data_IF_855741881017
#
_entry.id   IF_855741881017
#
_cell.length_a   1.000
_cell.length_b   1.000
_cell.length_c   1.000
_cell.angle_alpha   90.00
_cell.angle_beta   90.00
_cell.angle_gamma   90.00
#
_symmetry.space_group_name_H-M   'P 1'
#
loop_
_entity.id
_entity.type
_entity.pdbx_description
1 polymer ?
#
# COMPACT_ATOMS: atom_id res chain seq x y z
N UNK A 1 -19.65 9.93 -0.05
CA UNK A 1 -19.02 8.33 -0.72
C UNK A 1 -17.66 8.31 -0.28
N UNK A 2 -16.87 7.55 -0.26
CA UNK A 2 -15.87 7.14 0.10
C UNK A 2 -14.82 7.86 -0.40
N UNK A 3 -13.73 8.47 0.22
CA UNK A 3 -12.70 9.46 0.13
C UNK A 3 -11.79 8.89 -0.78
N UNK A 4 -11.10 7.95 -0.56
CA UNK A 4 -10.04 6.63 -0.82
C UNK A 4 -10.01 5.28 -0.89
N UNK A 5 -8.81 4.15 -1.83
CA UNK A 5 -8.80 3.33 -1.27
C UNK A 5 -7.63 2.95 -1.23
N UNK A 6 -7.50 2.06 0.21
CA UNK A 6 -6.94 1.15 1.07
C UNK A 6 -6.47 -0.04 0.19
N UNK A 7 -5.18 -0.54 0.19
CA UNK A 7 -4.67 -1.57 0.40
C UNK A 7 -3.27 -1.83 1.35
N UNK A 8 -2.97 -3.24 1.58
CA UNK A 8 -1.88 -3.27 2.61
C UNK A 8 -1.12 -4.13 0.84
N UNK A 9 -0.14 -3.47 0.83
CA UNK A 9 0.91 -4.03 -0.68
C UNK A 9 1.98 -4.86 0.44
N UNK A 10 2.60 -6.02 -0.34
CA UNK A 10 3.61 -6.87 0.01
C UNK A 10 5.00 -5.68 -0.24
N UNK A 11 5.84 -5.37 0.31
CA UNK A 11 6.74 -4.40 0.34
C UNK A 11 7.44 -4.47 -1.08
N UNK A 12 7.85 -6.22 -1.57
CA UNK A 12 8.36 -6.06 -2.93
C UNK A 12 7.73 -5.69 -4.55
N UNK A 13 6.02 -4.98 -3.91
CA UNK A 13 5.21 -5.00 -5.42
C UNK A 13 4.49 -3.32 -4.60
N UNK A 14 5.52 -2.93 -4.17
CA UNK A 14 5.46 -1.04 -3.78
C UNK A 14 5.48 -0.40 -5.04
N UNK A 15 6.17 -0.42 -5.86
CA UNK A 15 6.77 0.23 -7.02
C UNK A 15 5.51 -0.39 -7.84
N UNK A 16 4.91 -1.48 -7.93
CA UNK A 16 3.49 -1.94 -8.70
C UNK A 16 2.31 -0.88 -8.63
N UNK A 17 2.09 -0.75 -7.26
CA UNK A 17 0.87 0.38 -7.02
C UNK A 17 1.43 2.00 -6.88
N UNK A 18 2.86 2.05 -6.62
CA UNK A 18 3.04 3.46 -6.98
C UNK A 18 2.71 4.13 -8.43
N UNK A 19 2.83 3.26 -9.57
CA UNK A 19 2.61 3.58 -10.74
C UNK A 19 1.36 3.18 -11.35
N UNK A 20 0.24 3.01 -10.17
CA UNK A 20 -1.60 3.09 -10.70
C UNK A 20 -1.82 4.24 -9.63
N UNK A 21 -1.15 5.01 -8.68
CA UNK A 21 -1.35 5.94 -8.45
C UNK A 21 -1.29 5.56 -6.74
N UNK A 22 -1.26 4.82 -5.81
CA UNK A 22 -1.09 4.71 -4.48
C UNK A 22 0.12 5.30 -3.78
N UNK A 23 -0.15 6.05 -2.89
CA UNK A 23 1.30 6.17 -2.30
C UNK A 23 1.33 5.24 -0.53
N UNK A 24 2.63 5.26 -0.19
CA UNK A 24 2.39 4.55 0.97
C UNK A 24 2.17 5.76 2.26
N UNK A 25 1.15 4.73 3.52
CA UNK A 25 1.04 5.10 4.25
C UNK A 25 1.94 4.40 5.68
N UNK A 26 2.59 5.26 6.60
CA UNK A 26 2.99 4.95 7.45
C UNK A 26 4.20 3.88 7.29
N UNK A 27 4.25 3.01 8.91
CA UNK A 27 5.86 2.36 8.54
C UNK A 27 5.66 0.71 7.78
N UNK A 28 6.32 0.42 7.11
CA UNK A 28 6.48 -1.34 7.05
C UNK A 28 6.16 -2.12 8.24
N UNK A 29 5.24 -3.25 8.15
CA UNK A 29 4.63 -4.34 9.14
C UNK A 29 4.98 -5.31 8.22
N UNK A 30 5.20 -6.81 9.38
CA UNK A 30 5.31 -8.31 8.91
C UNK A 30 4.05 -8.73 8.95
N UNK A 31 3.73 -9.72 7.50
CA UNK A 31 2.27 -10.45 8.21
C UNK A 31 3.17 -12.10 7.21
N UNK A 32 2.63 -12.69 7.70
CA UNK A 32 3.23 -14.21 7.99
C UNK A 32 4.79 -14.32 7.09
N UNK A 33 6.23 -13.49 7.85
CA UNK A 33 6.97 -13.43 7.42
C UNK A 33 7.43 -12.69 6.01
N UNK A 34 6.48 -11.80 5.63
CA UNK A 34 6.50 -10.83 4.33
C UNK A 34 6.04 -9.75 4.47
N UNK A 35 7.27 -8.42 4.12
CA UNK A 35 7.28 -7.34 4.86
C UNK A 35 6.26 -7.02 4.52
N UNK A 36 4.82 -5.93 4.60
CA UNK A 36 3.95 -5.26 3.90
C UNK A 36 3.80 -3.99 4.20
N UNK A 37 3.31 -2.61 3.63
CA UNK A 37 2.94 -1.47 3.88
C UNK A 37 1.65 -1.24 3.80
N UNK A 38 1.15 -0.26 4.62
CA UNK A 38 -0.55 0.35 4.05
C UNK A 38 0.22 1.69 2.78
N UNK A 39 -1.26 0.98 1.75
CA UNK A 39 -0.95 2.09 0.65
C UNK A 39 -2.41 2.84 0.47
N UNK A 40 -2.49 3.86 0.11
CA UNK A 40 -3.44 4.86 -0.71
C UNK A 40 -3.92 5.18 -1.57
N UNK A 41 -5.10 5.62 -2.52
CA UNK A 41 -5.37 6.15 -3.40
C UNK A 41 -6.41 6.87 -3.34
N UNK A 42 -6.43 8.17 -3.47
CA UNK A 42 -7.68 9.28 -3.92
C UNK A 42 -8.52 9.10 -5.30
N UNK A 43 -9.66 9.02 -5.04
CA UNK A 43 -10.16 9.21 -6.60
C UNK A 43 -9.40 9.81 -7.49
#
# INVERSE_FOLDING_TARGET
GDSEVMLYAQRSAEGFYQHLGFVPRGEPFEEVGIPHIEMVKAP
#
